data_IF_985938364308
#
_entry.id   IF_985938364308
#
_cell.length_a   1.000
_cell.length_b   1.000
_cell.length_c   1.000
_cell.angle_alpha   90.00
_cell.angle_beta   90.00
_cell.angle_gamma   90.00
#
_symmetry.space_group_name_H-M   'P 1'
#
loop_
_entity.id
_entity.type
_entity.pdbx_description
1 polymer ?
#
# COMPACT_ATOMS: atom_id res chain seq x y z
N UNK A 1 -4.18 7.91 -7.30
CA UNK A 1 -3.76 8.89 -6.38
C UNK A 1 -4.74 9.17 -5.27
N UNK A 2 -6.06 8.85 -5.61
CA UNK A 2 -6.95 8.84 -4.29
C UNK A 2 -6.79 7.88 -3.23
N UNK A 3 -6.58 6.67 -3.62
CA UNK A 3 -6.23 5.28 -2.94
C UNK A 3 -4.93 5.46 -1.73
N UNK A 4 -3.94 6.41 -2.27
CA UNK A 4 -3.11 6.90 -1.35
C UNK A 4 -3.19 8.09 -0.35
N UNK A 5 -4.13 9.06 -0.60
CA UNK A 5 -4.67 9.73 0.29
C UNK A 5 -5.68 9.34 1.27
N UNK A 6 -6.56 8.69 1.11
CA UNK A 6 -7.14 7.36 1.96
C UNK A 6 -6.64 6.81 2.80
N UNK A 7 -5.41 6.15 2.76
CA UNK A 7 -4.58 5.29 3.39
C UNK A 7 -3.86 6.57 4.54
N UNK A 8 -3.41 7.81 4.21
CA UNK A 8 -2.99 8.72 4.38
C UNK A 8 -3.77 9.41 5.98
N UNK A 9 -5.27 9.44 5.37
CA UNK A 9 -6.57 9.92 6.35
C UNK A 9 -6.52 8.89 7.40
N UNK A 10 -6.83 7.69 6.83
CA UNK A 10 -6.52 6.28 7.67
C UNK A 10 -5.55 6.39 8.94
N UNK A 11 -4.42 6.76 8.69
CA UNK A 11 -2.85 6.55 9.49
C UNK A 11 -3.04 8.12 10.04
N UNK A 12 -3.94 9.06 9.76
CA UNK A 12 -3.36 10.06 10.60
C UNK A 12 -5.03 9.81 11.56
N UNK A 13 -6.24 9.45 11.45
CA UNK A 13 -7.29 9.06 12.46
C UNK A 13 -6.68 8.15 13.27
N UNK A 14 -5.76 6.91 13.00
CA UNK A 14 -5.28 6.17 13.84
C UNK A 14 -4.15 6.42 14.94
N UNK A 15 -3.36 7.73 14.36
CA UNK A 15 -2.36 8.80 15.10
C UNK A 15 -2.63 9.23 15.94
N UNK A 16 -4.27 9.91 15.91
CA UNK A 16 -4.60 10.50 16.57
C UNK A 16 -5.39 9.87 17.99
N UNK A 17 -6.48 8.83 17.32
CA UNK A 17 -6.50 8.33 18.56
C UNK A 17 -5.46 7.66 19.45
N UNK A 18 -4.41 7.61 19.51
CA UNK A 18 -3.21 6.65 19.90
C UNK A 18 -2.44 7.64 20.68
N UNK A 19 -2.52 9.00 20.41
CA UNK A 19 -2.21 10.56 21.32
C UNK A 19 -3.38 10.47 22.37
N UNK A 20 -4.61 10.28 22.35
CA UNK A 20 -5.55 10.59 23.24
C UNK A 20 -5.38 9.70 24.37
N UNK A 21 -5.46 7.85 23.87
CA UNK A 21 -4.99 6.73 24.88
C UNK A 21 -3.92 7.58 24.96
N UNK A 22 -2.70 8.05 24.80
CA UNK A 22 -1.08 8.31 25.85
C UNK A 22 -2.06 10.14 26.62
N UNK A 23 -2.72 10.54 26.26
CA UNK A 23 -3.08 11.83 27.13
C UNK A 23 -3.92 11.00 28.41
N UNK A 24 -4.72 10.47 27.95
CA UNK A 24 -5.68 9.78 28.96
C UNK A 24 -4.87 8.84 29.83
N UNK A 25 -3.95 7.98 29.62
CA UNK A 25 -2.81 6.97 30.22
C UNK A 25 -2.12 8.41 31.38
N UNK A 26 -1.81 8.93 30.81
CA UNK A 26 -0.79 10.14 31.58
C UNK A 26 -1.64 10.95 32.17
N UNK A 27 -2.46 11.32 32.33
CA UNK A 27 -3.93 12.05 32.88
C UNK A 27 -3.95 10.84 34.18
N UNK A 28 -4.35 9.69 33.83
CA UNK A 28 -4.62 8.40 35.06
C UNK A 28 -3.69 8.39 35.86
N UNK A 29 -2.42 8.74 35.39
CA UNK A 29 -0.73 8.62 35.66
C UNK A 29 -0.46 9.83 36.77
N UNK A 30 -0.92 10.77 36.49
CA UNK A 30 -0.97 12.00 37.46
C UNK A 30 -1.71 12.21 38.60
N UNK A 31 -3.11 11.18 38.36
CA UNK A 31 -4.42 10.82 39.11
C UNK A 31 -3.73 10.07 40.49
N UNK A 32 -2.78 8.81 39.90
CA UNK A 32 -2.56 7.67 41.28
C UNK A 32 -1.08 8.20 41.88
N UNK A 33 -0.46 9.61 41.12
CA UNK A 33 0.59 9.99 42.07
C UNK A 33 0.14 11.33 43.07
N UNK A 34 -1.29 11.97 42.78
CA UNK A 34 -1.61 12.93 43.76
C UNK A 34 -1.47 12.33 45.02
N UNK A 35 -1.64 12.72 46.15
CA UNK A 35 -1.36 12.39 47.53
C UNK A 35 -2.66 13.38 47.90
N UNK A 36 -3.62 14.01 47.48
CA UNK A 36 -4.86 14.25 47.91
C UNK A 36 -5.86 13.17 47.52
N UNK A 37 -5.57 12.29 46.68
CA UNK A 37 -6.57 11.64 46.36
C UNK A 37 -6.29 10.39 47.54
N UNK A 38 -7.99 9.58 47.58
CA UNK A 38 -8.11 8.48 48.40
C UNK A 38 -7.40 7.11 47.77
N UNK A 39 -7.28 6.21 48.39
CA UNK A 39 -6.65 5.00 48.30
C UNK A 39 -7.43 4.34 47.66
N UNK A 40 -8.62 4.58 47.41
CA UNK A 40 -9.35 3.67 46.56
C UNK A 40 -9.67 4.12 45.50
N UNK A 41 -9.89 5.77 45.00
CA UNK A 41 -9.91 6.08 43.77
C UNK A 41 -8.38 5.90 43.28
N UNK A 42 -7.33 6.14 43.72
CA UNK A 42 -6.03 5.95 43.30
C UNK A 42 -5.93 4.42 42.53
N UNK A 43 -6.70 3.35 43.56
CA UNK A 43 -6.48 1.96 42.69
C UNK A 43 -7.59 1.84 41.83
N UNK A 44 -8.38 2.60 41.61
CA UNK A 44 -9.69 2.77 40.26
C UNK A 44 -8.51 3.19 39.22
N UNK A 45 -8.08 4.62 39.58
CA UNK A 45 -7.49 5.08 38.49
C UNK A 45 -6.11 4.00 37.91
N UNK A 46 -5.59 3.30 38.42
CA UNK A 46 -4.05 2.04 38.13
C UNK A 46 -5.21 0.96 37.51
N UNK A 47 -6.69 0.69 37.92
CA UNK A 47 -6.94 0.10 37.11
C UNK A 47 -7.24 0.07 35.41
N UNK A 48 -7.81 1.40 35.30
CA UNK A 48 -7.90 2.58 34.07
C UNK A 48 -7.05 2.84 33.31
N UNK A 49 -5.56 2.87 34.11
CA UNK A 49 -4.35 3.57 33.58
C UNK A 49 -3.98 1.84 32.98
N UNK A 50 -4.18 0.31 33.52
CA UNK A 50 -3.45 -0.59 32.70
C UNK A 50 -4.47 -0.95 31.48
N UNK A 51 -5.65 -0.79 31.73
CA UNK A 51 -6.55 -0.64 30.27
C UNK A 51 -6.24 0.27 28.87
N UNK A 52 -6.39 1.68 29.39
CA UNK A 52 -5.72 2.40 28.60
C UNK A 52 -3.95 2.02 28.19
N UNK A 53 -2.84 1.59 28.83
CA UNK A 53 -2.28 1.11 28.33
C UNK A 53 -2.37 -0.01 27.36
N UNK A 54 -3.17 -0.81 27.63
CA UNK A 54 -3.25 -2.04 26.94
C UNK A 54 -3.76 -1.61 25.60
N UNK A 55 -4.76 -1.12 25.60
CA UNK A 55 -5.41 -0.45 24.28
C UNK A 55 -4.22 0.16 23.47
N UNK A 56 -3.56 1.32 24.22
CA UNK A 56 -2.17 2.09 23.76
C UNK A 56 -1.26 1.03 22.78
N UNK A 57 -1.00 -0.02 23.34
CA UNK A 57 -0.02 -0.85 22.58
C UNK A 57 -0.65 -1.69 21.93
N UNK A 58 -1.95 -1.87 21.57
CA UNK A 58 -2.86 -2.60 20.91
C UNK A 58 -2.81 -1.92 19.58
N UNK A 59 -3.20 -0.45 19.57
CA UNK A 59 -3.58 0.48 18.84
C UNK A 59 -1.44 0.88 17.96
N UNK A 60 -0.60 0.72 18.57
CA UNK A 60 0.23 1.44 18.27
C UNK A 60 0.91 -0.26 17.59
N UNK A 61 0.58 -1.50 17.43
CA UNK A 61 1.00 -2.49 16.60
C UNK A 61 0.16 -2.31 15.44
N UNK A 62 -1.10 -1.91 15.25
CA UNK A 62 -2.34 -2.22 14.33
C UNK A 62 -1.90 -0.64 13.51
N UNK A 63 -1.61 0.83 13.52
CA UNK A 63 -0.44 1.34 13.08
C UNK A 63 0.80 0.49 12.13
N UNK A 64 1.41 0.18 12.95
CA UNK A 64 3.18 -0.98 12.38
C UNK A 64 2.20 -1.49 10.87
N UNK A 65 0.78 -2.75 11.38
CA UNK A 65 0.37 -3.44 10.67
C UNK A 65 -0.27 -2.48 9.24
N UNK A 66 -0.98 -1.91 9.81
CA UNK A 66 -1.85 -0.99 8.62
C UNK A 66 -1.17 -0.19 7.61
N UNK A 67 0.14 0.57 8.48
CA UNK A 67 1.56 0.62 7.50
C UNK A 67 2.10 0.05 6.66
N UNK A 68 2.36 -1.28 7.10
CA UNK A 68 3.45 -2.44 5.90
C UNK A 68 1.92 -3.18 4.80
N UNK A 69 0.82 -3.13 5.40
CA UNK A 69 0.06 -3.40 4.57
C UNK A 69 -0.31 -2.33 3.27
N UNK A 70 -0.23 -1.16 3.81
CA UNK A 70 -0.34 -0.14 2.97
C UNK A 70 0.41 0.40 1.61
N UNK A 71 1.82 0.38 2.16
CA UNK A 71 2.71 0.10 1.50
C UNK A 71 2.91 -1.31 0.55
N UNK A 72 2.94 -2.36 0.81
CA UNK A 72 2.77 -3.10 -0.33
C UNK A 72 1.50 -3.51 -1.08
N UNK A 73 0.46 -2.81 -0.66
CA UNK A 73 -1.44 -2.81 -1.29
C UNK A 73 -0.54 -1.89 -2.54
N UNK A 74 0.21 -0.77 -2.11
CA UNK A 74 0.48 0.50 -3.31
C UNK A 74 1.38 -0.13 -4.08
N UNK A 75 2.51 -0.60 -3.85
CA UNK A 75 3.61 -1.70 -4.04
C UNK A 75 3.20 -2.55 -5.28
N UNK A 76 2.12 -3.47 -5.01
CA UNK A 76 1.45 -4.31 -5.85
C UNK A 76 0.35 -3.86 -6.72
N UNK A 77 -0.33 -2.95 -6.84
CA UNK A 77 -1.11 -1.72 -7.58
C UNK A 77 -0.03 -0.77 -8.43
N UNK A 78 1.05 -0.15 -8.44
CA UNK A 78 2.08 -0.07 -9.11
C UNK A 78 2.27 -0.90 -9.87
N UNK A 79 3.14 -2.12 -9.53
CA UNK A 79 3.39 -3.04 -10.30
C UNK A 79 2.53 -3.24 -11.15
N UNK A 80 1.32 -3.88 -10.67
CA UNK A 80 0.14 -4.31 -11.71
C UNK A 80 -0.39 -3.10 -12.92
N UNK A 81 -0.74 -1.95 -12.19
CA UNK A 81 -0.28 -1.11 -13.51
C UNK A 81 0.90 -0.81 -14.60
N UNK A 82 1.93 -1.13 -13.76
CA UNK A 82 2.80 -0.63 -14.89
C UNK A 82 3.04 -2.39 -15.76
N UNK A 83 3.06 -3.53 -15.35
CA UNK A 83 2.78 -4.69 -15.79
C UNK A 83 1.72 -4.75 -16.82
N UNK A 84 0.70 -4.49 -16.84
CA UNK A 84 -0.31 -4.18 -17.70
C UNK A 84 0.11 -3.50 -18.99
N UNK A 85 0.30 -1.67 -18.67
CA UNK A 85 0.87 -0.94 -19.46
C UNK A 85 1.79 -1.62 -20.38
N UNK A 86 2.72 -1.89 -19.60
CA UNK A 86 4.06 -2.53 -20.62
C UNK A 86 3.66 -3.84 -21.41
N UNK A 87 2.31 -4.51 -20.87
CA UNK A 87 2.17 -6.12 -22.10
C UNK A 87 0.86 -5.41 -22.76
N UNK A 88 0.05 -3.68 -22.80
CA UNK A 88 0.13 -2.90 -24.04
C UNK A 88 1.01 -2.46 -25.20
N UNK A 89 1.65 -1.62 -24.41
CA UNK A 89 3.10 -1.46 -25.42
C UNK A 89 3.80 -2.66 -26.20
N UNK A 90 3.64 -3.67 -25.62
CA UNK A 90 4.45 -4.97 -26.34
C UNK A 90 3.51 -5.09 -27.82
N UNK A 91 2.16 -5.08 -27.39
CA UNK A 91 1.28 -5.85 -28.42
C UNK A 91 1.29 -4.74 -29.23
N UNK A 92 0.95 -3.65 -29.38
CA UNK A 92 1.61 -2.49 -30.44
C UNK A 92 2.50 -2.53 -30.84
N UNK A 93 3.88 -2.69 -30.21
CA UNK A 93 5.22 -2.37 -31.00
C UNK A 93 5.16 -4.05 -31.96
N UNK A 94 4.67 -4.71 -31.62
CA UNK A 94 4.68 -6.31 -31.91
C UNK A 94 3.75 -6.13 -33.48
N UNK A 95 2.49 -5.62 -33.40
CA UNK A 95 2.36 -5.28 -34.46
C UNK A 95 2.84 -4.55 -35.12
N UNK A 96 3.17 -3.29 -35.23
CA UNK A 96 3.73 -2.10 -36.05
C UNK A 96 5.21 -2.69 -36.36
N UNK A 97 5.80 -3.55 -35.48
CA UNK A 97 7.41 -3.96 -36.21
C UNK A 97 7.05 -5.10 -37.60
N UNK A 98 6.25 -5.95 -37.50
CA UNK A 98 5.34 -6.75 -38.14
C UNK A 98 4.84 -6.33 -39.48
N UNK A 99 3.77 -5.06 -39.37
CA UNK A 99 3.56 -4.19 -40.54
C UNK A 99 5.04 -3.59 -41.53
N UNK A 100 5.94 -3.04 -40.34
CA UNK A 100 6.83 -2.74 -41.30
C UNK A 100 8.31 -3.38 -41.48
N UNK A 101 7.87 -4.85 -41.43
CA UNK A 101 8.93 -5.96 -41.58
C UNK A 101 9.57 -6.10 -41.01
N UNK A 102 9.80 -5.64 -39.72
CA UNK A 102 11.29 -5.62 -38.51
C UNK A 102 11.06 -7.26 -38.29
N UNK A 103 12.52 -7.77 -38.28
CA UNK A 103 12.64 -8.91 -37.42
C UNK A 103 12.87 -8.60 -35.88
N UNK A 104 13.58 -7.73 -35.62
CA UNK A 104 13.63 -7.12 -34.18
C UNK A 104 13.86 -6.06 -33.17
N UNK A 105 13.30 -5.74 -32.32
CA UNK A 105 12.76 -4.50 -31.82
C UNK A 105 13.57 -4.31 -30.66
N UNK A 106 14.53 -3.54 -29.97
CA UNK A 106 15.37 -3.48 -29.07
C UNK A 106 15.21 -2.37 -28.26
N UNK A 107 14.63 -2.31 -27.27
CA UNK A 107 14.77 -1.27 -26.37
C UNK A 107 15.74 -0.87 -25.76
N UNK A 108 15.85 1.09 -26.19
CA UNK A 108 16.44 1.57 -26.44
C UNK A 108 16.90 2.57 -24.98
N UNK A 109 16.03 2.27 -23.98
CA UNK A 109 15.30 2.88 -22.65
C UNK A 109 17.11 2.27 -21.33
N UNK A 110 17.18 3.24 -20.58
CA UNK A 110 18.25 2.87 -20.00
C UNK A 110 18.39 2.19 -18.64
N UNK A 111 16.55 2.03 -18.44
CA UNK A 111 15.90 1.55 -17.36
C UNK A 111 16.28 0.10 -16.86
N UNK A 112 16.83 -1.06 -17.75
CA UNK A 112 17.15 -2.12 -18.02
C UNK A 112 17.88 -2.85 -16.61
N UNK A 113 18.03 -3.96 -16.56
CA UNK A 113 18.50 -5.30 -15.19
C UNK A 113 19.38 -4.43 -14.52
N UNK A 114 20.82 -4.03 -15.30
CA UNK A 114 21.69 -3.61 -14.95
C UNK A 114 22.01 -2.05 -15.12
N UNK A 115 21.73 -1.18 -14.31
CA UNK A 115 22.14 -0.10 -14.26
C UNK A 115 22.88 0.90 -15.08
N UNK A 116 23.98 0.19 -15.50
CA UNK A 116 24.86 0.91 -16.18
C UNK A 116 25.44 0.14 -17.66
N UNK A 117 25.00 -0.68 -18.14
CA UNK A 117 25.59 -1.60 -19.56
C UNK A 117 24.09 -1.03 -20.05
N UNK A 118 24.82 -0.35 -21.73
CA UNK A 118 23.73 0.01 -22.41
C UNK A 118 23.49 -1.25 -23.48
N UNK A 119 22.17 -1.14 -23.83
CA UNK A 119 21.80 -2.37 -24.81
C UNK A 119 21.78 -1.43 -26.08
N UNK A 120 21.92 -0.40 -26.09
CA UNK A 120 22.04 0.27 -27.59
C UNK A 120 23.28 1.84 -27.62
N UNK A 121 24.30 1.40 -27.92
CA UNK A 121 25.13 2.25 -27.68
C UNK A 121 24.98 3.36 -28.74
N UNK A 122 24.59 3.47 -30.22
CA UNK A 122 24.50 4.20 -31.11
C UNK A 122 23.26 3.59 -32.15
N UNK A 123 22.06 4.81 -32.68
CA UNK A 123 21.24 5.07 -33.68
C UNK A 123 21.13 5.78 -34.06
N UNK A 124 21.19 5.74 -35.55
CA UNK A 124 20.33 7.14 -36.29
C UNK A 124 19.53 7.29 -36.17
N UNK A 125 19.08 6.92 -35.66
CA UNK A 125 16.90 7.07 -34.87
C UNK A 125 15.99 7.11 -36.42
N UNK A 126 16.66 6.76 -37.57
CA UNK A 126 15.94 6.46 -38.58
C UNK A 126 14.51 5.19 -38.70
N UNK A 127 14.89 4.25 -37.62
CA UNK A 127 13.70 3.29 -36.94
C UNK A 127 13.49 3.41 -35.66
N UNK A 128 13.46 4.38 -35.04
CA UNK A 128 12.86 4.89 -33.98
C UNK A 128 11.17 4.63 -34.05
N UNK A 129 10.42 3.40 -33.12
CA UNK A 129 9.03 3.09 -33.67
C UNK A 129 8.65 3.94 -32.60
N UNK A 130 9.19 5.15 -31.35
CA UNK A 130 8.77 5.18 -30.05
C UNK A 130 7.10 6.39 -30.42
N UNK A 131 7.73 7.48 -31.29
CA UNK A 131 6.81 8.44 -31.61
C UNK A 131 5.71 7.67 -31.91
N UNK A 132 6.00 6.76 -33.30
CA UNK A 132 4.27 6.32 -33.56
C UNK A 132 4.00 5.23 -32.59
N UNK A 133 4.81 4.93 -31.64
CA UNK A 133 3.75 3.49 -31.02
C UNK A 133 2.75 4.47 -29.72
N UNK A 134 3.64 5.78 -29.70
CA UNK A 134 2.90 6.84 -28.75
C UNK A 134 1.82 7.15 -29.14
N UNK A 135 1.90 7.59 -30.56
CA UNK A 135 0.19 8.04 -31.19
C UNK A 135 -0.21 7.00 -31.00
N UNK A 136 -0.26 5.60 -31.93
CA UNK A 136 -1.06 4.97 -31.40
C UNK A 136 -1.95 4.14 -30.17
N UNK A 137 -0.85 3.97 -29.06
CA UNK A 137 -1.57 4.08 -28.02
C UNK A 137 -2.52 5.38 -27.17
N UNK A 138 -1.95 6.50 -27.67
CA UNK A 138 -2.68 7.88 -27.41
C UNK A 138 -4.19 7.83 -28.00
N UNK A 139 -4.48 7.04 -29.02
CA UNK A 139 -5.47 6.89 -30.17
C UNK A 139 -6.51 6.30 -29.51
N UNK A 140 -6.02 4.44 -29.20
CA UNK A 140 -6.67 3.34 -28.40
C UNK A 140 -7.01 3.89 -27.27
N UNK A 141 -6.47 4.95 -26.32
CA UNK A 141 -6.85 5.15 -24.83
C UNK A 141 -7.66 6.38 -25.10
N UNK A 142 -8.57 6.76 -25.80
CA UNK A 142 -9.82 6.89 -26.30
C UNK A 142 -10.93 5.95 -26.53
N UNK A 143 -11.01 4.78 -25.90
CA UNK A 143 -11.67 3.71 -26.03
C UNK A 143 -11.47 2.50 -24.99
N UNK A 144 -10.81 2.05 -24.74
CA UNK A 144 -10.31 0.85 -24.18
C UNK A 144 -9.44 0.83 -22.57
N UNK A 145 -8.87 1.87 -22.47
CA UNK A 145 -8.41 1.41 -20.96
C UNK A 145 -9.07 1.48 -20.16
N UNK A 146 -9.44 0.74 -19.53
CA UNK A 146 -10.53 0.58 -18.23
C UNK A 146 -9.29 0.03 -17.09
N UNK A 147 -8.84 0.43 -16.30
CA UNK A 147 -7.91 0.13 -15.56
C UNK A 147 -9.16 -0.85 -14.51
N UNK A 148 -7.98 -2.41 -14.39
CA UNK A 148 -8.54 -3.21 -13.54
C UNK A 148 -9.54 -3.09 -12.26
N UNK A 149 -10.72 -3.08 -12.11
CA UNK A 149 -11.20 -2.12 -10.85
C UNK A 149 -10.66 -3.15 -9.34
N UNK A 150 -10.09 -1.99 -8.84
CA UNK A 150 -9.76 -2.16 -7.83
C UNK A 150 -10.46 -3.41 -6.95
N UNK A 151 -10.34 -5.04 -6.75
CA UNK A 151 -10.83 -5.57 -5.60
C UNK A 151 -10.61 -4.97 -4.25
N UNK A 152 -11.85 -5.01 -3.57
CA UNK A 152 -11.79 -4.27 -2.89
C UNK A 152 -11.19 -5.45 -1.72
N UNK A 153 -10.71 -4.86 -0.65
CA UNK A 153 -10.21 -5.24 0.96
C UNK A 153 -11.35 -6.26 1.17
N UNK A 154 -10.80 -7.81 0.95
CA UNK A 154 -12.00 -8.52 2.22
C UNK A 154 -12.02 -7.70 3.31
N UNK A 155 -13.09 -7.79 4.02
CA UNK A 155 -13.65 -7.01 4.99
C UNK A 155 -12.50 -8.51 5.81
N UNK A 156 -11.84 -8.13 7.32
CA UNK A 156 -11.54 -8.81 8.14
C UNK A 156 -12.50 -9.94 8.53
N UNK A 157 -12.60 -11.23 8.48
CA UNK A 157 -13.72 -11.93 9.26
C UNK A 157 -13.42 -12.26 9.88
N UNK A 158 -14.20 -11.68 11.29
CA UNK A 158 -14.19 -12.08 12.49
C UNK A 158 -14.38 -13.56 12.86
N UNK A 159 -13.11 -13.75 13.50
CA UNK A 159 -12.89 -15.18 13.43
C UNK A 159 -13.71 -15.47 15.22
N UNK A 160 -14.88 -15.93 15.22
CA UNK A 160 -15.45 -16.69 15.99
C UNK A 160 -14.27 -17.03 17.05
N UNK A 161 -13.76 -16.65 18.09
CA UNK A 161 -13.25 -18.38 19.17
C UNK A 161 -13.57 -19.41 18.91
N UNK A 162 -12.74 -20.70 18.51
CA UNK A 162 -13.26 -22.22 18.52
C UNK A 162 -13.39 -22.40 19.69
N UNK A 163 -14.29 -22.69 20.76
CA UNK A 163 -14.92 -23.30 22.15
C UNK A 163 -13.50 -24.68 22.25
N UNK A 164 -12.92 -24.85 23.18
CA UNK A 164 -12.18 -26.05 23.47
C UNK A 164 -13.05 -27.35 23.45
N UNK A 165 -12.33 -28.68 22.98
CA UNK A 165 -12.61 -29.83 22.88
C UNK A 165 -12.70 -30.57 24.05
N UNK A 166 -13.44 -31.18 24.47
CA UNK A 166 -13.50 -32.25 25.77
C UNK A 166 -12.44 -33.10 25.56
N UNK A 167 -11.77 -33.27 26.41
CA UNK A 167 -10.74 -34.90 26.66
C UNK A 167 -11.50 -35.86 26.83
N UNK A 168 -11.48 -36.36 26.05
CA UNK A 168 -11.96 -38.01 26.74
C UNK A 168 -10.91 -39.19 26.47
N UNK A 169 -10.76 -39.74 27.81
CA UNK A 169 -9.95 -40.87 28.42
C UNK A 169 -8.66 -40.65 28.98
#
# INVERSE_FOLDING_TARGET
KERGADFDKARIGMIDDLNLLREDYNRLNASIQDQANSEEKRADDQKKAQVKLAEYKRLEQQIIEFNKNAQKTLGDQTQRLRKGRLEEIQEVVSAKAKELGYDWVIDSSQDVMLPRTPTVLYTNGKNDLTAVIIAILNEDVVGKYKPSEPAKPAEPSAEKPAAPTPTEK
#
